data_IF_811320516878
#
_entry.id   IF_811320516878
#
_cell.length_a   1.000
_cell.length_b   1.000
_cell.length_c   1.000
_cell.angle_alpha   90.00
_cell.angle_beta   90.00
_cell.angle_gamma   90.00
#
_symmetry.space_group_name_H-M   'P 1'
#
loop_
_entity.id
_entity.type
_entity.pdbx_description
1 polymer ?
#
# COMPACT_ATOMS: atom_id res chain seq x y z
N UNK A 1 -0.33 8.30 14.02
CA UNK A 1 -0.05 7.58 12.66
C UNK A 1 -0.25 6.34 12.49
N UNK A 2 0.47 5.71 13.53
CA UNK A 2 0.38 4.27 13.66
C UNK A 2 -1.25 3.63 13.45
N UNK A 3 -2.26 4.03 14.12
CA UNK A 3 -3.82 3.53 13.83
C UNK A 3 -4.00 3.79 12.43
N UNK A 4 -4.23 4.95 11.94
CA UNK A 4 -3.83 5.49 10.34
C UNK A 4 -3.53 4.16 9.71
N UNK A 5 -2.46 4.26 9.71
CA UNK A 5 -1.62 3.08 9.03
C UNK A 5 -1.90 1.62 8.60
N UNK A 6 -2.63 1.22 10.36
CA UNK A 6 -3.40 0.03 10.18
C UNK A 6 -4.39 0.03 9.75
N UNK A 7 -5.04 0.65 9.87
CA UNK A 7 -6.15 0.91 9.04
C UNK A 7 -6.30 1.21 7.29
N UNK A 8 -5.54 1.55 6.70
CA UNK A 8 -5.12 1.43 5.47
C UNK A 8 -4.77 0.22 4.99
N UNK A 9 -3.84 -0.47 5.53
CA UNK A 9 -3.37 -1.90 5.42
C UNK A 9 -4.45 -2.88 5.93
N UNK A 10 -5.46 -3.22 6.56
CA UNK A 10 -6.20 -3.69 6.88
C UNK A 10 -7.48 -3.97 6.22
N UNK A 11 -7.43 -2.35 5.17
CA UNK A 11 -8.51 -2.09 4.02
C UNK A 11 -7.87 -2.67 2.55
N UNK A 12 -6.40 -2.80 2.73
CA UNK A 12 -5.80 -2.94 1.16
C UNK A 12 -6.77 -3.80 0.16
N UNK A 13 -7.02 -5.18 0.58
CA UNK A 13 -6.74 -6.35 0.02
C UNK A 13 -8.89 -6.08 -0.31
N UNK A 14 -9.29 -5.17 -0.05
CA UNK A 14 -10.84 -4.78 -0.36
C UNK A 14 -10.74 -3.85 -1.50
N UNK A 15 -9.63 -3.52 -2.27
CA UNK A 15 -9.94 -3.23 -3.40
C UNK A 15 -9.26 -1.21 -3.07
N UNK A 16 -9.94 -0.45 -3.78
CA UNK A 16 -9.31 1.17 -3.72
C UNK A 16 -9.48 1.71 -2.01
N UNK A 17 -8.58 2.18 -1.44
CA UNK A 17 -8.80 2.34 0.49
C UNK A 17 -9.17 4.03 -0.16
N UNK A 18 -10.15 4.14 0.44
CA UNK A 18 -10.78 5.56 0.54
C UNK A 18 -10.69 5.88 1.94
N UNK A 19 -9.94 7.26 1.43
CA UNK A 19 -9.93 8.31 3.19
C UNK A 19 -11.22 8.34 4.22
N UNK A 20 -12.70 8.11 3.57
CA UNK A 20 -13.68 8.27 4.23
C UNK A 20 -14.19 6.60 5.21
N UNK A 21 -13.78 5.95 4.61
CA UNK A 21 -13.97 4.77 5.18
C UNK A 21 -12.67 4.77 6.49
N UNK A 22 -11.80 4.77 6.16
CA UNK A 22 -10.52 4.61 7.18
C UNK A 22 -10.93 5.48 8.25
N UNK A 23 -11.39 7.07 7.99
CA UNK A 23 -11.74 7.77 8.97
C UNK A 23 -12.70 7.31 9.90
N UNK A 24 -13.93 7.00 9.09
CA UNK A 24 -15.20 6.30 9.69
C UNK A 24 -14.40 5.19 10.71
N UNK A 25 -13.56 4.22 10.14
CA UNK A 25 -12.99 3.23 11.26
C UNK A 25 -12.54 3.80 12.66
N UNK A 26 -11.61 4.77 12.68
CA UNK A 26 -10.96 5.91 13.61
C UNK A 26 -11.79 6.55 14.43
N UNK A 27 -12.91 6.99 13.97
CA UNK A 27 -14.27 7.59 14.57
C UNK A 27 -13.79 8.76 14.65
N UNK A 28 -13.51 9.44 13.16
CA UNK A 28 -13.36 10.91 12.77
C UNK A 28 -14.01 10.97 11.39
N UNK A 29 -13.81 12.32 11.04
CA UNK A 29 -14.12 13.33 9.99
C UNK A 29 -13.46 13.20 9.35
N UNK A 30 -13.49 13.04 7.70
CA UNK A 30 -12.79 12.83 6.70
C UNK A 30 -11.79 14.37 7.19
N UNK A 31 -12.25 16.05 7.36
CA UNK A 31 -11.48 16.70 8.17
C UNK A 31 -10.59 16.55 9.36
N UNK A 32 -10.76 16.05 9.86
CA UNK A 32 -9.75 15.55 10.93
C UNK A 32 -8.83 14.99 10.67
N UNK A 33 -8.69 13.42 10.26
CA UNK A 33 -8.04 13.02 9.63
C UNK A 33 -6.74 13.82 8.35
N UNK A 34 -7.43 14.29 7.65
CA UNK A 34 -6.74 15.13 6.82
C UNK A 34 -6.02 15.73 7.99
N UNK A 35 -6.38 16.62 8.89
CA UNK A 35 -5.49 17.85 9.87
C UNK A 35 -4.61 17.00 10.31
N UNK A 36 -4.73 15.43 10.94
CA UNK A 36 -3.96 15.11 11.64
C UNK A 36 -2.79 14.74 10.99
N UNK A 37 -3.26 14.03 9.76
CA UNK A 37 -1.78 13.77 8.97
C UNK A 37 -0.81 15.27 8.13
N UNK A 38 -1.74 15.93 8.12
CA UNK A 38 -0.81 17.63 7.53
C UNK A 38 0.09 17.80 8.82
N UNK A 39 -0.87 17.68 10.26
CA UNK A 39 0.41 17.97 11.13
C UNK A 39 1.43 16.59 11.13
N UNK A 40 1.02 15.44 10.96
CA UNK A 40 2.57 15.10 10.89
C UNK A 40 3.21 14.84 9.58
N UNK A 41 3.11 16.00 8.62
CA UNK A 41 4.02 16.19 7.34
C UNK A 41 3.42 15.20 6.55
N UNK A 42 2.29 14.51 6.31
CA UNK A 42 2.14 13.39 5.27
C UNK A 42 0.53 13.90 4.90
N UNK A 43 0.23 13.14 4.04
CA UNK A 43 -1.62 13.29 3.22
C UNK A 43 -1.34 11.68 3.38
N UNK A 44 -3.24 11.81 3.49
CA UNK A 44 -3.27 9.97 2.94
C UNK A 44 -3.34 9.32 1.93
N UNK A 45 -2.74 10.04 0.66
CA UNK A 45 -2.23 9.95 -0.20
C UNK A 45 -0.88 9.10 -0.39
N UNK A 46 -0.16 9.71 0.43
CA UNK A 46 1.29 9.80 0.12
C UNK A 46 1.45 8.41 1.45
N UNK A 47 0.33 8.43 2.89
CA UNK A 47 0.85 7.10 3.68
C UNK A 47 0.34 5.94 2.94
N UNK A 48 -0.55 5.94 1.99
CA UNK A 48 -1.20 4.94 1.23
C UNK A 48 0.00 4.09 0.22
N UNK A 49 0.75 4.82 -0.51
CA UNK A 49 1.47 4.70 -1.33
C UNK A 49 2.90 4.11 -0.85
N UNK A 50 3.01 4.63 0.81
CA UNK A 50 4.14 4.74 1.29
C UNK A 50 3.76 3.01 2.02
N UNK A 51 2.48 2.56 2.29
CA UNK A 51 1.82 1.38 2.97
C UNK A 51 2.09 0.31 1.80
N UNK A 52 2.10 0.77 0.69
CA UNK A 52 1.84 -0.42 -0.54
C UNK A 52 3.18 -0.83 -0.49
N UNK A 53 3.69 -0.05 -0.55
CA UNK A 53 5.42 -0.26 -0.90
C UNK A 53 6.15 -0.99 0.05
N UNK A 54 5.92 -0.59 1.51
CA UNK A 54 6.60 -1.18 2.04
C UNK A 54 5.87 -2.69 1.92
N UNK A 55 4.69 -3.27 2.09
CA UNK A 55 4.06 -4.55 1.91
C UNK A 55 4.60 -5.12 1.01
N UNK A 56 5.00 -4.38 -0.48
CA UNK A 56 5.10 -5.10 -1.39
C UNK A 56 6.52 -5.70 -1.34
N UNK A 57 7.64 -4.59 -0.79
CA UNK A 57 8.76 -4.98 -0.46
C UNK A 57 8.73 -6.59 0.74
N UNK A 58 8.15 -6.47 1.63
CA UNK A 58 7.51 -7.93 2.17
C UNK A 58 7.30 -8.95 1.63
N UNK A 59 6.60 -8.59 0.96
CA UNK A 59 5.54 -10.00 0.39
C UNK A 59 6.78 -10.25 -0.85
N UNK A 60 7.64 -9.36 -1.64
CA UNK A 60 8.17 -10.24 -2.91
C UNK A 60 9.42 -10.92 -2.43
N UNK A 61 9.57 -10.89 -0.93
CA UNK A 61 10.38 -11.69 -0.71
C UNK A 61 10.03 -13.22 0.27
N UNK A 62 8.70 -13.65 -0.17
CA UNK A 62 7.80 -14.74 -0.39
C UNK A 62 7.68 -15.38 -1.37
N UNK A 63 8.83 -16.29 -1.84
CA UNK A 63 8.52 -17.07 -3.18
C UNK A 63 7.25 -18.10 -3.52
N UNK A 64 6.60 -18.11 -2.42
CA UNK A 64 5.30 -18.96 -2.37
C UNK A 64 4.18 -17.70 -2.86
N UNK A 65 4.32 -16.71 -2.66
CA UNK A 65 3.34 -15.48 -3.10
C UNK A 65 3.45 -15.49 -4.55
N UNK A 66 2.70 -15.27 -5.31
CA UNK A 66 2.11 -15.19 -6.88
C UNK A 66 2.15 -13.67 -6.63
N UNK A 67 2.88 -12.75 -7.92
CA UNK A 67 2.98 -11.48 -8.39
C UNK A 67 0.89 -11.19 -8.44
N UNK A 68 0.32 -12.17 -8.93
CA UNK A 68 -0.94 -11.84 -8.92
C UNK A 68 -1.78 -11.68 -7.69
N UNK A 69 -0.90 -12.42 -6.66
CA UNK A 69 -1.86 -12.25 -5.44
C UNK A 69 -1.45 -11.11 -4.98
N UNK A 70 -0.01 -10.79 -5.03
CA UNK A 70 0.58 -9.62 -4.26
C UNK A 70 -0.25 -8.20 -4.61
N UNK A 71 -0.27 -8.15 -5.94
CA UNK A 71 -1.28 -6.81 -6.56
C UNK A 71 -2.70 -6.62 -6.13
N UNK A 72 -3.32 -8.24 -5.67
CA UNK A 72 -4.47 -8.07 -5.06
C UNK A 72 -4.58 -7.40 -3.72
N UNK A 73 -3.55 -8.21 -2.87
CA UNK A 73 -3.14 -7.97 -1.10
C UNK A 73 -3.02 -6.48 -1.24
N UNK A 74 -2.60 -5.54 -2.12
CA UNK A 74 -1.96 -4.14 -1.59
C UNK A 74 -3.18 -3.51 -2.43
N UNK A 75 -4.38 -4.19 -3.46
CA UNK A 75 -5.53 -3.45 -3.21
C UNK A 75 -5.58 -2.22 -5.03
N UNK A 76 -4.28 -3.06 -6.11
CA UNK A 76 -4.55 -2.88 -7.06
C UNK A 76 -4.94 -3.49 -7.85
N UNK A 77 -5.83 -3.03 -9.39
CA UNK A 77 -6.78 -3.72 -10.25
C UNK A 77 -6.46 -4.89 -10.74
N UNK A 78 -5.06 -4.49 -11.17
CA UNK A 78 -4.57 -5.96 -12.17
C UNK A 78 -2.79 -6.24 -11.28
N UNK A 79 -2.51 -7.15 -12.07
CA UNK A 79 -0.76 -7.11 -12.03
C UNK A 79 -0.25 -6.16 -12.54
N UNK A 80 -0.76 -6.02 -13.92
CA UNK A 80 0.27 -4.95 -14.37
C UNK A 80 0.52 -3.67 -14.00
N UNK A 81 -1.06 -2.84 -13.04
CA UNK A 81 -0.86 -2.01 -12.27
C UNK A 81 0.31 -1.91 -11.30
N UNK A 82 0.20 -2.96 -10.48
CA UNK A 82 0.88 -2.96 -9.44
C UNK A 82 2.82 -3.39 -10.25
N UNK A 83 3.02 -3.64 -11.37
CA UNK A 83 4.15 -4.04 -11.80
C UNK A 83 4.79 -2.22 -11.91
N UNK A 84 3.87 -1.42 -12.31
CA UNK A 84 3.96 -0.24 -12.98
C UNK A 84 4.34 0.64 -11.75
N UNK A 85 3.45 0.73 -10.50
CA UNK A 85 3.76 1.04 -9.52
C UNK A 85 4.69 1.15 -8.86
N UNK A 86 5.52 -0.20 -8.88
CA UNK A 86 6.57 -1.05 -8.08
C UNK A 86 7.86 -0.82 -8.73
N UNK A 87 7.58 -0.85 -9.78
CA UNK A 87 8.96 -0.27 -10.92
C UNK A 87 9.26 1.33 -10.58
N UNK A 88 8.26 1.83 -10.29
CA UNK A 88 8.55 3.53 -10.04
C UNK A 88 8.50 3.81 -8.42
N UNK A 89 8.57 2.96 -7.22
CA UNK A 89 8.98 2.99 -6.38
C UNK A 89 10.74 2.60 -5.90
N UNK A 90 11.07 1.25 -6.89
CA UNK A 90 11.92 1.03 -6.71
C UNK A 90 13.15 0.84 -8.36
N UNK A 91 12.75 1.72 -9.19
CA UNK A 91 13.55 1.26 -10.51
C UNK A 91 13.69 0.06 -10.89
N UNK A 92 12.96 -0.98 -10.33
CA UNK A 92 12.46 -2.28 -11.16
C UNK A 92 11.50 -3.04 -11.26
N UNK A 93 11.03 -4.05 -11.79
CA UNK A 93 10.11 -4.73 -11.83
C UNK A 93 10.00 -5.55 -10.98
N UNK A 94 8.97 -6.25 -10.46
CA UNK A 94 9.13 -7.14 -9.17
C UNK A 94 9.66 -8.66 -9.58
N UNK A 95 9.18 -8.57 -10.69
CA UNK A 95 9.92 -10.04 -11.43
C UNK A 95 11.75 -9.83 -11.11
N UNK A 96 11.93 -8.60 -11.41
CA UNK A 96 13.60 -8.43 -11.35
C UNK A 96 13.82 -8.64 -9.89
N UNK A 97 13.26 -7.77 -8.93
CA UNK A 97 14.02 -7.88 -7.48
C UNK A 97 13.75 -8.96 -6.77
N UNK A 98 12.39 -9.76 -7.29
CA UNK A 98 12.46 -11.27 -6.64
C UNK A 98 13.61 -12.56 -7.46
N UNK A 99 14.35 -11.95 -8.35
CA UNK A 99 15.19 -12.74 -8.80
C UNK A 99 16.07 -12.63 -8.16
N UNK A 100 16.69 -11.11 -8.08
CA UNK A 100 17.87 -10.57 -7.43
C UNK A 100 17.70 -11.35 -5.82
N UNK A 101 16.69 -11.05 -5.43
CA UNK A 101 16.77 -11.82 -3.70
C UNK A 101 17.16 -13.06 -3.88
N UNK A 102 16.26 -14.04 -4.58
CA UNK A 102 16.06 -15.48 -4.61
C UNK A 102 17.53 -16.11 -5.17
N UNK A 103 17.65 -15.53 -6.26
CA UNK A 103 19.16 -15.89 -6.85
C UNK A 103 20.35 -15.75 -6.03
#
# INVERSE_FOLDING_TARGET
MHRVKAGIIDALPSGPVANEKVARDLGLSVRSLQRRLAEAGTSFRDLLDTSRQEMALSYIREPEIELAEIAFLLGFSDQSAFSRAFKRWTGNTPNEVRKAHLG
#
